data_IF_456420082628
#
_entry.id   IF_456420082628
#
_cell.length_a   1.000
_cell.length_b   1.000
_cell.length_c   1.000
_cell.angle_alpha   90.00
_cell.angle_beta   90.00
_cell.angle_gamma   90.00
#
_symmetry.space_group_name_H-M   'P 1'
#
loop_
_entity.id
_entity.type
_entity.pdbx_description
1 polymer ?
#
# COMPACT_ATOMS: atom_id res chain seq x y z
N UNK A 1 -51.56 52.11 11.49
CA UNK A 1 -51.67 51.92 13.28
C UNK A 1 -50.48 51.19 13.72
N UNK A 2 -49.40 51.18 13.88
CA UNK A 2 -48.76 50.78 14.83
C UNK A 2 -48.67 49.64 15.26
N UNK A 3 -47.53 49.23 15.93
CA UNK A 3 -45.58 49.42 16.45
C UNK A 3 -45.82 48.41 17.17
N UNK A 4 -44.39 47.99 17.11
CA UNK A 4 -42.82 47.44 17.70
C UNK A 4 -43.85 46.13 18.53
N UNK A 5 -42.28 45.35 18.57
CA UNK A 5 -40.77 44.97 18.72
C UNK A 5 -40.91 43.89 19.65
N UNK A 6 -39.77 43.14 19.44
CA UNK A 6 -39.08 42.71 20.52
C UNK A 6 -38.00 41.70 19.90
N UNK A 7 -36.53 41.99 20.30
CA UNK A 7 -35.53 41.57 19.83
C UNK A 7 -35.32 39.83 20.88
N UNK A 8 -34.57 38.62 21.03
CA UNK A 8 -33.88 38.49 21.11
C UNK A 8 -32.82 37.11 20.92
N UNK A 9 -31.73 37.20 20.44
CA UNK A 9 -30.84 36.19 20.03
C UNK A 9 -30.08 35.37 21.49
N UNK A 10 -29.84 34.16 20.83
CA UNK A 10 -28.82 33.19 21.77
C UNK A 10 -28.52 32.32 20.78
N UNK A 11 -27.41 32.79 20.05
CA UNK A 11 -25.72 31.61 20.30
C UNK A 11 -25.79 30.07 20.93
N UNK A 12 -25.72 29.42 19.65
CA UNK A 12 -24.98 28.37 19.91
C UNK A 12 -23.36 28.12 18.94
N UNK A 13 -22.19 28.00 19.86
CA UNK A 13 -20.77 28.75 19.68
C UNK A 13 -20.73 27.87 18.59
N UNK A 14 -19.52 28.50 17.81
CA UNK A 14 -18.11 28.81 16.70
C UNK A 14 -17.32 28.08 17.90
N UNK A 15 -16.67 26.60 17.37
CA UNK A 15 -15.33 25.97 17.95
C UNK A 15 -14.49 26.55 16.63
N UNK A 16 -14.00 27.58 17.27
CA UNK A 16 -12.48 28.11 16.43
C UNK A 16 -11.66 27.09 17.20
N UNK A 17 -11.15 26.26 16.20
CA UNK A 17 -9.86 25.52 17.01
C UNK A 17 -8.45 26.61 16.10
N UNK A 18 -8.21 27.54 17.07
CA UNK A 18 -7.06 28.29 16.95
C UNK A 18 -5.83 27.11 17.10
N UNK A 19 -5.25 27.20 15.82
CA UNK A 19 -3.72 26.25 16.26
C UNK A 19 -2.54 27.16 16.64
N UNK A 20 -2.01 27.19 17.67
CA UNK A 20 -1.22 28.37 17.60
C UNK A 20 0.36 27.73 17.50
N UNK A 21 0.23 28.82 16.65
CA UNK A 21 2.29 28.66 15.62
C UNK A 21 2.85 29.58 17.16
N UNK A 22 3.72 27.45 17.53
CA UNK A 22 5.20 28.41 18.13
C UNK A 22 6.25 28.79 17.33
N UNK A 23 6.54 30.05 17.15
CA UNK A 23 7.26 30.73 16.68
C UNK A 23 8.70 30.40 16.69
N UNK A 24 9.31 29.89 15.64
CA UNK A 24 10.86 29.72 15.96
C UNK A 24 11.62 30.86 15.61
N UNK A 25 12.50 31.00 16.48
CA UNK A 25 12.87 32.69 15.85
C UNK A 25 14.58 31.70 15.32
N UNK A 26 15.14 32.99 14.21
CA UNK A 26 16.27 32.86 13.18
C UNK A 26 17.18 32.62 14.47
N UNK A 27 18.40 31.91 13.58
CA UNK A 27 19.73 31.74 14.54
C UNK A 27 21.00 32.61 14.31
N UNK A 28 21.65 32.54 15.42
CA UNK A 28 22.89 33.15 15.69
C UNK A 28 24.08 31.90 16.14
N UNK A 29 24.68 32.27 15.48
CA UNK A 29 26.02 31.64 15.59
C UNK A 29 26.92 31.37 16.94
N UNK A 30 27.54 30.91 17.29
CA UNK A 30 28.83 30.93 18.08
C UNK A 30 29.20 29.43 18.58
N UNK A 31 30.62 28.70 18.65
CA UNK A 31 31.56 28.63 19.40
C UNK A 31 31.51 27.34 19.88
N UNK A 32 32.35 26.55 19.56
CA UNK A 32 33.20 25.55 19.90
C UNK A 32 33.07 25.02 21.88
N UNK A 33 32.69 23.96 22.11
CA UNK A 33 32.71 22.76 23.43
C UNK A 33 32.85 21.73 22.83
N UNK A 34 34.27 20.94 22.99
CA UNK A 34 34.20 19.30 22.81
C UNK A 34 34.04 19.28 24.77
N UNK A 35 33.37 18.46 24.87
CA UNK A 35 33.93 17.21 25.80
C UNK A 35 32.88 16.19 25.31
N UNK A 36 33.75 14.85 25.84
CA UNK A 36 33.53 13.18 25.26
C UNK A 36 32.48 13.34 26.69
N UNK A 37 31.88 12.34 27.14
CA UNK A 37 31.78 10.72 28.12
C UNK A 37 30.53 10.04 27.58
N UNK A 38 30.97 9.11 27.89
CA UNK A 38 30.40 7.82 28.14
C UNK A 38 28.84 7.51 27.98
N UNK A 39 28.36 5.75 27.54
CA UNK A 39 27.05 5.41 27.08
C UNK A 39 25.83 5.54 28.50
N UNK A 40 24.91 6.17 28.36
CA UNK A 40 23.79 5.03 29.48
C UNK A 40 22.51 5.08 28.05
N UNK A 41 22.23 3.65 27.15
CA UNK A 41 21.10 2.96 26.91
C UNK A 41 19.93 3.17 28.60
N UNK A 42 19.14 3.75 28.20
CA UNK A 42 18.05 3.48 29.04
C UNK A 42 16.62 3.04 27.85
N UNK A 43 16.23 1.71 27.49
CA UNK A 43 14.78 1.76 26.91
C UNK A 43 13.58 1.49 28.05
N UNK A 44 13.00 2.52 27.78
CA UNK A 44 11.46 2.77 28.63
C UNK A 44 10.89 2.05 27.79
N UNK A 45 10.37 0.65 28.12
CA UNK A 45 9.16 -0.04 27.31
C UNK A 45 7.81 0.21 28.39
N UNK A 46 6.66 0.30 28.03
CA UNK A 46 5.96 0.59 28.88
C UNK A 46 5.08 -0.99 29.60
N UNK A 47 5.35 -1.04 31.07
CA UNK A 47 4.93 -2.50 31.84
C UNK A 47 3.50 -2.37 31.85
N UNK A 48 2.46 -2.98 31.37
CA UNK A 48 1.14 -3.56 30.95
C UNK A 48 1.08 -3.98 32.14
N UNK A 49 0.13 -3.97 33.47
CA UNK A 49 -0.44 -4.61 35.00
C UNK A 49 -1.53 -5.85 34.17
N UNK A 50 -1.44 -6.97 34.62
CA UNK A 50 -2.51 -7.72 34.32
C UNK A 50 -3.81 -7.56 35.93
N UNK A 51 -4.90 -6.70 35.30
CA UNK A 51 -6.01 -7.63 36.17
C UNK A 51 -6.37 -9.12 37.31
N UNK A 52 -6.29 -8.37 38.18
CA UNK A 52 -6.89 -9.74 39.69
C UNK A 52 -8.24 -10.06 39.14
N UNK A 53 -8.14 -11.58 38.73
CA UNK A 53 -9.32 -12.16 38.75
C UNK A 53 -9.21 -13.69 40.21
N UNK A 54 -9.67 -13.13 41.53
CA UNK A 54 -9.67 -14.73 41.97
C UNK A 54 -10.74 -15.55 41.47
N UNK A 55 -10.20 -16.87 41.55
CA UNK A 55 -11.18 -17.97 41.47
C UNK A 55 -9.88 -19.27 41.57
N UNK A 56 -11.16 -19.65 42.62
CA UNK A 56 -10.47 -21.17 43.48
C UNK A 56 -10.06 -22.15 42.13
N UNK A 57 -9.01 -23.00 42.65
CA UNK A 57 -8.36 -24.09 42.15
C UNK A 57 -9.39 -25.54 42.19
N UNK A 58 -9.49 -25.77 41.20
CA UNK A 58 -9.66 -27.51 40.86
C UNK A 58 -9.04 -28.17 40.35
N UNK A 59 -8.46 -29.30 41.21
CA UNK A 59 -7.14 -29.81 40.12
C UNK A 59 -8.46 -31.64 39.56
N UNK A 60 -7.94 -30.68 38.23
CA UNK A 60 -8.49 -32.10 37.60
C UNK A 60 -6.71 -32.76 36.09
N UNK A 61 -6.38 -33.70 36.93
CA UNK A 61 -5.44 -34.40 36.48
C UNK A 61 -5.74 -34.61 35.16
N UNK A 62 -4.85 -33.87 33.94
CA UNK A 62 -4.47 -34.12 32.29
C UNK A 62 -3.43 -35.18 32.16
N UNK A 63 -3.87 -36.02 32.06
CA UNK A 63 -2.86 -37.02 31.48
C UNK A 63 -2.27 -37.02 30.21
N UNK A 64 -0.78 -36.09 29.71
CA UNK A 64 -0.64 -35.77 28.33
C UNK A 64 -0.81 -36.87 27.47
N UNK A 65 -2.04 -36.73 26.50
CA UNK A 65 -2.27 -37.20 25.18
C UNK A 65 -1.96 -36.79 24.11
N UNK A 66 -0.74 -37.49 23.40
CA UNK A 66 -0.39 -36.77 22.30
C UNK A 66 -1.22 -36.09 20.84
N UNK A 67 -0.97 -34.98 20.26
CA UNK A 67 -1.76 -34.24 19.29
C UNK A 67 -2.03 -35.53 17.97
N UNK A 68 -1.92 -36.74 18.42
CA UNK A 68 -1.71 -37.35 16.98
C UNK A 68 -3.27 -38.19 16.93
N UNK A 69 -3.76 -38.46 17.85
CA UNK A 69 -4.72 -39.16 17.74
C UNK A 69 -6.50 -38.28 17.27
N UNK A 70 -6.30 -37.03 16.99
CA UNK A 70 -7.68 -36.20 16.63
C UNK A 70 -8.41 -36.36 15.30
N UNK A 71 -7.93 -37.35 14.35
CA UNK A 71 -8.46 -37.33 13.18
C UNK A 71 -9.03 -38.73 12.51
N UNK A 72 -9.29 -39.75 13.22
CA UNK A 72 -9.78 -41.29 12.95
C UNK A 72 -10.99 -40.97 12.54
N UNK A 73 -11.61 -40.45 11.48
CA UNK A 73 -12.65 -40.91 10.92
C UNK A 73 -12.48 -42.71 10.95
N UNK A 74 -13.54 -43.41 11.55
CA UNK A 74 -13.66 -44.51 11.33
C UNK A 74 -15.00 -44.70 10.01
N UNK A 75 -14.11 -45.45 8.60
CA UNK A 75 -14.93 -45.53 7.62
C UNK A 75 -15.39 -47.07 7.75
N UNK A 76 -16.19 -47.38 7.83
CA UNK A 76 -16.84 -48.71 7.58
C UNK A 76 -16.02 -49.24 6.16
N UNK A 77 -14.91 -50.40 5.69
CA UNK A 77 -14.44 -51.10 4.98
C UNK A 77 -15.93 -51.63 4.04
N UNK A 78 -16.39 -51.05 2.51
CA UNK A 78 -17.22 -51.09 2.01
C UNK A 78 -16.68 -52.16 0.58
N UNK A 79 -15.55 -52.72 0.98
CA UNK A 79 -14.78 -53.49 -0.09
C UNK A 79 -14.42 -52.64 -1.75
N UNK A 80 -15.34 -51.54 -1.52
CA UNK A 80 -14.35 -50.79 -2.73
C UNK A 80 -12.75 -50.25 -2.83
N UNK A 81 -12.27 -51.13 -3.80
CA UNK A 81 -10.47 -50.95 -3.85
C UNK A 81 -10.66 -49.28 -4.39
N UNK A 82 -10.96 -48.13 -3.66
CA UNK A 82 -10.71 -47.16 -3.86
C UNK A 82 -9.39 -46.50 -4.68
N UNK A 83 -9.72 -45.59 -5.73
CA UNK A 83 -9.10 -45.40 -6.39
C UNK A 83 -8.62 -44.06 -5.20
N UNK A 84 -7.57 -43.77 -4.77
CA UNK A 84 -7.01 -43.16 -3.65
C UNK A 84 -7.39 -41.37 -4.73
N UNK A 85 -8.37 -40.64 -3.82
CA UNK A 85 -8.45 -39.08 -4.58
C UNK A 85 -7.11 -38.64 -5.32
N UNK A 86 -7.25 -38.64 -6.07
CA UNK A 86 -6.28 -37.72 -6.83
C UNK A 86 -6.15 -36.63 -5.94
N UNK A 87 -4.62 -36.49 -5.34
CA UNK A 87 -4.34 -35.32 -4.01
C UNK A 87 -4.60 -33.60 -5.35
N UNK A 88 -5.43 -32.78 -4.56
CA UNK A 88 -6.05 -31.55 -5.01
C UNK A 88 -4.53 -31.07 -5.06
N UNK A 89 -4.33 -30.87 -6.55
CA UNK A 89 -3.18 -29.75 -7.09
C UNK A 89 -3.09 -28.36 -5.90
N UNK A 90 -2.02 -28.87 -5.99
CA UNK A 90 -1.55 -27.11 -4.63
C UNK A 90 -2.77 -25.94 -5.57
N UNK A 91 -3.31 -25.50 -4.60
CA UNK A 91 -3.77 -24.31 -4.37
C UNK A 91 -2.77 -22.99 -5.26
N UNK A 92 -3.03 -22.86 -6.52
CA UNK A 92 -2.34 -21.66 -6.93
C UNK A 92 -2.19 -20.59 -5.55
N UNK A 93 -0.66 -19.62 -5.23
CA UNK A 93 -0.67 -18.44 -4.25
C UNK A 93 -0.14 -17.99 -4.96
N UNK A 94 -1.31 -16.21 -4.85
CA UNK A 94 -0.63 -15.42 -5.30
C UNK A 94 0.22 -14.92 -4.88
N UNK A 95 0.33 -14.66 -3.34
CA UNK A 95 2.02 -14.47 -2.34
C UNK A 95 2.97 -15.66 -3.00
N UNK A 96 3.16 -16.81 -3.50
CA UNK A 96 4.28 -17.16 -4.09
C UNK A 96 5.06 -16.37 -5.31
N UNK A 97 3.63 -16.25 -6.34
CA UNK A 97 3.93 -15.64 -7.49
C UNK A 97 4.72 -14.06 -7.37
N UNK A 98 3.95 -13.21 -6.19
CA UNK A 98 4.19 -11.87 -5.54
C UNK A 98 5.65 -11.77 -5.38
N UNK A 99 6.21 -12.88 -4.88
CA UNK A 99 7.88 -13.26 -4.00
C UNK A 99 8.48 -13.16 -5.46
N UNK A 100 8.35 -14.08 -6.43
CA UNK A 100 8.83 -14.29 -7.56
C UNK A 100 8.96 -12.85 -8.50
N UNK A 101 8.37 -12.30 -8.74
CA UNK A 101 7.69 -10.97 -9.30
C UNK A 101 8.63 -9.83 -8.35
N UNK A 102 9.06 -9.96 -7.28
CA UNK A 102 9.94 -8.78 -6.50
C UNK A 102 11.25 -9.58 -6.32
N UNK A 103 11.56 -11.18 -6.81
CA UNK A 103 12.95 -11.58 -7.22
C UNK A 103 13.59 -11.26 -8.52
N UNK A 104 12.45 -11.33 -9.41
CA UNK A 104 12.64 -11.04 -10.88
C UNK A 104 13.33 -9.42 -10.83
N UNK A 105 12.39 -8.66 -10.37
CA UNK A 105 12.86 -7.36 -9.68
C UNK A 105 13.74 -7.09 -9.83
N UNK A 106 14.24 -7.71 -8.55
CA UNK A 106 15.98 -7.18 -7.97
C UNK A 106 16.99 -7.94 -8.57
N UNK A 107 16.76 -8.47 -9.85
CA UNK A 107 18.34 -8.55 -10.62
C UNK A 107 18.59 -7.76 -10.91
N UNK A 108 19.42 -7.74 -11.86
CA UNK A 108 20.39 -6.62 -12.44
C UNK A 108 21.11 -6.46 -13.51
N UNK A 109 20.18 -7.39 -14.27
CA UNK A 109 20.37 -7.98 -15.77
C UNK A 109 18.91 -7.40 -16.30
N UNK A 110 19.03 -6.70 -17.55
CA UNK A 110 17.48 -6.57 -18.31
C UNK A 110 17.17 -8.07 -18.81
N UNK A 111 17.78 -8.77 -19.54
CA UNK A 111 17.90 -9.89 -19.88
C UNK A 111 16.96 -11.05 -19.06
N UNK A 112 17.43 -11.58 -17.67
CA UNK A 112 17.08 -12.07 -16.61
C UNK A 112 16.00 -11.45 -16.42
N UNK A 113 16.02 -10.17 -15.95
CA UNK A 113 14.65 -9.45 -15.73
C UNK A 113 13.36 -9.92 -16.38
N UNK A 114 13.72 -9.99 -17.77
CA UNK A 114 12.60 -10.36 -18.98
C UNK A 114 12.23 -11.23 -18.58
N UNK A 115 13.41 -12.96 -18.50
CA UNK A 115 12.90 -14.33 -18.45
C UNK A 115 12.19 -14.30 -17.54
N UNK A 116 12.59 -13.80 -16.08
CA UNK A 116 12.24 -13.98 -14.78
C UNK A 116 10.73 -13.40 -15.07
N UNK A 117 10.42 -12.63 -15.65
CA UNK A 117 8.99 -11.96 -15.51
C UNK A 117 7.76 -12.53 -16.97
N UNK A 118 8.31 -13.51 -17.87
CA UNK A 118 7.41 -13.73 -19.15
C UNK A 118 6.91 -15.26 -18.28
N UNK A 119 7.01 -15.62 -17.51
CA UNK A 119 6.10 -16.85 -16.73
C UNK A 119 5.71 -16.47 -16.07
N UNK A 120 5.39 -14.98 -15.55
CA UNK A 120 4.97 -14.40 -14.44
C UNK A 120 3.30 -13.19 -14.47
N UNK A 121 3.82 -12.74 -16.07
CA UNK A 121 2.67 -11.69 -16.37
C UNK A 121 2.01 -12.62 -17.30
N UNK A 122 0.75 -12.24 -17.28
CA UNK A 122 -0.19 -12.38 -18.46
C UNK A 122 0.30 -11.36 -20.01
N UNK A 123 -0.26 -11.66 -21.13
CA UNK A 123 0.26 -11.05 -22.00
C UNK A 123 -1.05 -9.72 -22.30
N UNK A 124 -1.94 -9.56 -21.63
CA UNK A 124 -2.57 -7.99 -21.73
C UNK A 124 -2.63 -7.40 -19.99
N UNK A 125 -1.56 -7.77 -19.46
CA UNK A 125 -1.26 -7.18 -18.45
C UNK A 125 -1.16 -5.49 -18.07
N UNK A 126 -1.99 -5.40 -16.95
CA UNK A 126 -1.98 -3.75 -16.86
C UNK A 126 -0.81 -3.48 -15.39
N UNK A 127 -0.07 -2.31 -15.44
CA UNK A 127 0.78 -2.18 -14.35
C UNK A 127 0.32 -0.58 -14.20
N UNK A 128 -0.58 0.20 -13.59
CA UNK A 128 -0.88 1.35 -13.06
C UNK A 128 0.28 1.66 -11.32
N UNK A 129 1.34 2.88 -12.11
CA UNK A 129 1.52 3.18 -10.61
C UNK A 129 0.69 4.85 -11.23
N UNK A 130 0.44 5.03 -9.85
CA UNK A 130 -0.49 6.37 -8.94
C UNK A 130 0.48 7.51 -9.42
N UNK A 131 1.73 7.45 -9.46
CA UNK A 131 2.34 9.11 -9.97
C UNK A 131 2.29 8.99 -11.64
N UNK A 132 1.84 7.90 -12.30
CA UNK A 132 1.85 8.36 -13.52
C UNK A 132 0.46 8.23 -14.51
N UNK A 133 -0.04 9.19 -14.97
CA UNK A 133 -1.13 9.79 -15.40
C UNK A 133 -1.79 8.39 -16.49
N UNK A 134 -1.12 8.03 -17.12
CA UNK A 134 -1.62 6.69 -17.50
C UNK A 134 -0.44 5.27 -17.46
N UNK A 135 -1.65 4.36 -17.14
CA UNK A 135 -0.82 2.70 -16.94
C UNK A 135 0.10 2.18 -18.33
N UNK A 136 1.13 1.14 -17.93
CA UNK A 136 1.93 0.32 -18.75
C UNK A 136 0.75 -0.63 -19.13
N UNK A 137 0.64 -1.06 -20.42
CA UNK A 137 -0.01 -1.97 -20.57
C UNK A 137 -0.01 -3.04 -22.03
N UNK A 138 -0.04 -4.01 -21.46
CA UNK A 138 0.17 -5.64 -21.79
C UNK A 138 2.08 -5.63 -21.51
N UNK A 139 2.19 -6.81 -21.68
CA UNK A 139 3.63 -7.78 -21.05
C UNK A 139 4.59 -6.63 -21.23
N UNK A 140 4.63 -6.22 -22.91
CA UNK A 140 6.00 -5.81 -23.17
C UNK A 140 6.22 -4.24 -22.88
N UNK A 141 5.10 -3.40 -22.17
CA UNK A 141 5.63 -2.16 -21.88
C UNK A 141 5.56 -2.48 -20.59
N UNK A 142 4.69 -3.14 -20.03
CA UNK A 142 5.03 -3.52 -18.22
C UNK A 142 6.30 -4.14 -18.35
N UNK A 143 6.99 -5.11 -18.88
CA UNK A 143 8.49 -5.66 -18.83
C UNK A 143 9.43 -4.03 -19.08
N UNK A 144 9.21 -3.27 -19.91
CA UNK A 144 10.19 -2.24 -20.18
C UNK A 144 9.91 -0.84 -19.03
N UNK A 145 8.81 -0.99 -18.42
CA UNK A 145 9.01 -0.13 -17.29
C UNK A 145 9.83 -0.75 -16.11
N UNK A 146 9.68 -2.09 -16.18
CA UNK A 146 10.28 -2.66 -14.53
C UNK A 146 11.49 -2.84 -15.04
N UNK A 147 12.30 -2.73 -16.50
CA UNK A 147 13.79 -2.64 -16.65
C UNK A 147 14.25 -1.11 -16.24
N UNK A 148 12.92 -0.11 -16.46
CA UNK A 148 13.74 1.46 -16.20
C UNK A 148 13.49 1.25 -14.54
N UNK A 149 13.14 0.60 -14.11
CA UNK A 149 12.34 1.10 -12.15
C UNK A 149 14.13 -0.18 -11.74
N UNK A 150 14.58 -0.86 -12.75
CA UNK A 150 15.61 -1.70 -12.55
C UNK A 150 16.76 -1.30 -12.57
N UNK A 151 16.88 -0.60 -13.69
CA UNK A 151 18.15 0.32 -13.78
C UNK A 151 18.14 1.11 -12.90
N UNK A 152 16.92 2.15 -12.80
CA UNK A 152 17.17 3.37 -11.86
C UNK A 152 17.68 3.10 -10.44
N UNK A 153 17.20 1.76 -10.03
CA UNK A 153 18.00 1.27 -8.78
C UNK A 153 19.14 0.60 -8.57
N UNK A 154 19.74 0.90 -9.62
CA UNK A 154 21.28 0.48 -9.95
C UNK A 154 21.55 -0.84 -8.96
N UNK A 155 23.29 -1.18 -8.30
CA UNK A 155 23.34 -2.23 -8.35
C UNK A 155 23.46 -3.12 -6.45
N UNK A 156 23.00 -1.86 -6.01
CA UNK A 156 23.07 -1.83 -4.95
C UNK A 156 21.57 -1.49 -3.79
N UNK A 157 20.62 -1.26 -4.88
CA UNK A 157 19.44 -1.09 -4.30
C UNK A 157 18.73 -2.31 -4.54
N UNK A 158 17.66 -2.18 -3.72
CA UNK A 158 16.33 -3.38 -3.63
C UNK A 158 15.50 -3.67 -2.97
N UNK A 159 14.07 -3.91 -3.92
CA UNK A 159 12.93 -3.85 -3.41
C UNK A 159 12.77 -4.76 -2.64
N UNK A 160 12.44 -4.63 -1.05
CA UNK A 160 11.74 -5.94 0.13
C UNK A 160 10.72 -5.79 0.07
N UNK A 161 10.40 -7.37 0.58
CA UNK A 161 8.70 -7.31 0.61
C UNK A 161 8.88 -7.55 2.36
N UNK A 162 8.01 -6.31 2.76
CA UNK A 162 7.57 -6.38 4.39
C UNK A 162 6.52 -7.32 4.82
N UNK A 163 5.49 -7.22 3.82
CA UNK A 163 4.25 -8.07 4.04
C UNK A 163 3.77 -8.35 2.86
N UNK A 164 3.09 -9.80 2.96
CA UNK A 164 2.04 -10.18 1.62
C UNK A 164 0.50 -10.59 2.40
N UNK A 165 -0.37 -10.22 2.10
CA UNK A 165 -1.95 -10.04 2.41
C UNK A 165 -2.42 -10.76 0.77
N UNK A 166 -2.47 -12.04 1.14
CA UNK A 166 -3.83 -12.84 0.19
C UNK A 166 -5.16 -12.57 0.08
N UNK A 167 -6.05 -11.88 -0.65
CA UNK A 167 -7.38 -11.93 -0.72
C UNK A 167 -8.11 -13.01 -1.64
N UNK A 168 -9.65 -12.42 -1.58
CA UNK A 168 -10.34 -13.45 -2.74
C UNK A 168 -10.21 -13.61 -4.21
N UNK A 169 -10.06 -14.16 -4.73
CA UNK A 169 -10.01 -14.52 -6.54
C UNK A 169 -8.39 -14.17 -6.95
N UNK A 170 -7.61 -14.85 -5.93
CA UNK A 170 -5.82 -14.52 -6.36
C UNK A 170 -5.37 -13.08 -6.38
N UNK A 171 -6.44 -12.19 -5.71
CA UNK A 171 -5.97 -11.14 -5.58
C UNK A 171 -4.77 -10.98 -4.09
N UNK A 172 -3.73 -10.01 -3.95
CA UNK A 172 -3.14 -9.91 -2.78
C UNK A 172 -2.76 -8.61 -3.09
N UNK A 173 -2.57 -8.22 -1.74
CA UNK A 173 -1.52 -6.89 -1.34
C UNK A 173 -0.35 -6.85 -0.54
N UNK A 174 0.70 -6.02 -1.14
CA UNK A 174 1.65 -6.01 -0.73
C UNK A 174 2.45 -4.77 0.09
N UNK A 175 3.24 -4.63 1.03
CA UNK A 175 3.61 -3.76 1.23
C UNK A 175 5.47 -3.89 1.40
N UNK A 176 6.11 -3.25 0.83
CA UNK A 176 7.56 -3.13 0.57
C UNK A 176 8.26 -2.01 0.77
N UNK A 177 9.28 -2.11 0.70
CA UNK A 177 10.42 -0.90 1.18
C UNK A 177 11.65 -1.35 0.07
N UNK A 178 12.18 0.01 0.22
CA UNK A 178 13.51 -0.05 -0.56
C UNK A 178 15.01 0.38 0.11
N UNK A 179 15.58 -1.36 -0.12
CA UNK A 179 16.95 -0.81 0.76
C UNK A 179 18.20 -0.93 0.31
N UNK A 180 19.21 -0.27 0.64
CA UNK A 180 20.62 0.16 0.20
C UNK A 180 21.56 -0.47 1.06
N UNK A 181 22.16 -1.65 0.45
CA UNK A 181 23.17 -2.81 1.52
C UNK A 181 22.26 -3.05 2.40
N UNK A 182 21.13 -3.10 2.08
CA UNK A 182 20.82 -4.55 3.72
C UNK A 182 19.66 -3.34 4.37
N UNK A 183 20.18 -2.01 4.37
CA UNK A 183 19.62 -0.55 4.93
C UNK A 183 18.27 -0.21 4.38
N UNK A 184 17.57 -0.37 5.26
CA UNK A 184 15.73 0.79 5.08
C UNK A 184 16.35 2.11 4.38
N UNK A 185 16.12 2.54 2.98
CA UNK A 185 16.07 3.87 2.60
C UNK A 185 14.64 4.79 3.29
N UNK A 186 15.17 5.73 3.85
CA UNK A 186 13.94 6.34 4.70
C UNK A 186 12.91 7.05 3.40
N UNK A 187 11.65 6.85 3.70
CA UNK A 187 10.38 7.25 2.87
C UNK A 187 10.21 6.83 1.49
N UNK A 188 10.77 5.53 1.51
CA UNK A 188 10.70 4.22 0.29
C UNK A 188 9.85 3.49 0.52
N UNK A 189 8.63 3.77 1.42
CA UNK A 189 7.62 2.59 1.55
C UNK A 189 7.02 2.62 -0.09
N UNK A 190 6.16 1.40 0.13
CA UNK A 190 5.09 1.08 -1.34
C UNK A 190 3.37 0.40 -0.54
N UNK A 191 3.03 0.32 -1.17
CA UNK A 191 1.88 -0.44 -1.64
C UNK A 191 1.73 -0.71 -2.55
N UNK A 192 1.11 -2.40 -2.86
CA UNK A 192 0.65 -2.65 -4.38
C UNK A 192 -0.36 -3.46 -4.12
N UNK A 193 -1.02 -3.57 -5.45
CA UNK A 193 -2.33 -4.69 -5.13
C UNK A 193 -2.13 -5.35 -6.31
N UNK A 194 -1.91 -6.56 -6.50
CA UNK A 194 -2.09 -7.63 -7.38
C UNK A 194 -3.65 -8.45 -7.61
N UNK A 195 -4.00 -8.22 -8.82
CA UNK A 195 -4.75 -9.25 -9.32
C UNK A 195 -4.24 -9.85 -10.17
N UNK A 196 -4.31 -11.00 -9.65
CA UNK A 196 -3.87 -12.20 -10.79
C UNK A 196 -4.88 -13.19 -11.23
N UNK A 197 -4.87 -14.24 -12.29
CA UNK A 197 -5.61 -15.00 -13.21
C UNK A 197 -5.44 -15.80 -13.47
N UNK A 198 -5.73 -17.32 -13.38
CA UNK A 198 -5.30 -18.50 -13.59
C UNK A 198 -5.50 -18.90 -15.65
N UNK A 199 -4.41 -19.12 -16.25
CA UNK A 199 -4.79 -19.31 -17.14
C UNK A 199 -3.93 -20.88 -17.97
N UNK A 200 -4.86 -21.22 -18.19
CA UNK A 200 -4.40 -23.15 -18.32
C UNK A 200 -3.69 -23.94 -17.53
N UNK A 201 -4.12 -23.74 -16.22
CA UNK A 201 -3.50 -24.04 -14.79
C UNK A 201 -2.72 -23.67 -14.11
N UNK A 202 -1.84 -22.11 -14.63
CA UNK A 202 -0.82 -21.51 -14.35
C UNK A 202 -1.71 -19.90 -13.55
N UNK A 203 -1.23 -19.86 -12.84
CA UNK A 203 -1.08 -18.54 -12.11
C UNK A 203 -0.28 -17.26 -12.30
N UNK A 204 -1.20 -16.18 -13.57
CA UNK A 204 -0.63 -15.04 -13.75
C UNK A 204 -0.70 -13.60 -13.50
N UNK A 205 -0.27 -13.06 -13.45
CA UNK A 205 -0.39 -11.09 -12.75
C UNK A 205 -1.19 -10.67 -14.29
N UNK A 206 -2.44 -10.55 -13.77
CA UNK A 206 -3.12 -9.29 -14.64
C UNK A 206 -3.00 -8.28 -14.37
N UNK A 207 -3.18 -7.12 -13.17
CA UNK A 207 -3.46 -5.94 -12.55
C UNK A 207 -2.31 -6.15 -11.40
N UNK A 208 -1.20 -4.66 -11.78
CA UNK A 208 -0.90 -4.33 -11.05
C UNK A 208 -0.93 -2.56 -10.34
N UNK A 209 -1.88 -2.42 -9.30
CA UNK A 209 -1.87 -1.09 -8.64
C UNK A 209 -0.96 -0.59 -8.19
N UNK A 210 -0.22 0.54 -7.76
CA UNK A 210 0.63 0.93 -6.91
C UNK A 210 0.95 2.31 -6.84
N UNK A 211 1.13 2.55 -5.25
CA UNK A 211 1.52 3.47 -4.52
C UNK A 211 2.80 3.58 -3.69
N UNK A 212 3.66 4.68 -3.82
CA UNK A 212 4.62 4.96 -3.33
C UNK A 212 5.25 6.20 -2.63
N UNK A 213 5.87 6.16 -1.61
CA UNK A 213 6.09 7.30 -0.68
C UNK A 213 6.72 8.36 -1.60
N UNK A 214 6.75 9.77 -0.99
CA UNK A 214 7.56 10.45 -1.56
C UNK A 214 8.61 11.37 -0.77
N UNK A 215 9.76 11.29 -0.96
CA UNK A 215 10.63 11.40 -0.31
C UNK A 215 10.51 12.96 0.19
N UNK A 216 9.54 13.95 -0.41
CA UNK A 216 8.99 15.04 0.09
C UNK A 216 7.72 14.83 0.05
N UNK A 217 7.21 14.91 1.41
CA UNK A 217 5.69 14.68 1.62
C UNK A 217 4.73 15.88 1.71
N UNK A 218 3.91 15.46 0.30
CA UNK A 218 3.06 17.14 -0.13
C UNK A 218 1.59 16.88 0.61
N UNK A 219 1.63 16.23 1.96
CA UNK A 219 0.33 16.37 2.79
C UNK A 219 -0.54 17.75 2.74
N UNK A 220 0.74 18.51 3.30
CA UNK A 220 -0.07 20.00 3.40
C UNK A 220 -0.91 20.78 2.05
N UNK A 221 0.36 20.34 1.23
CA UNK A 221 -0.30 21.21 -0.52
C UNK A 221 -1.33 20.42 -0.88
N UNK A 222 -1.59 18.88 -0.66
CA UNK A 222 -2.62 18.01 -1.34
C UNK A 222 -3.89 18.87 -0.17
N UNK A 223 -4.09 18.95 0.85
CA UNK A 223 -4.85 19.10 1.59
C UNK A 223 -5.85 20.42 1.04
N UNK A 224 -4.44 21.65 0.72
CA UNK A 224 -4.77 22.85 0.29
C UNK A 224 -5.24 23.26 -1.19
N UNK A 225 -4.54 22.06 -1.77
CA UNK A 225 -5.34 21.75 -2.94
C UNK A 225 -7.04 20.92 -2.89
N UNK A 226 -7.13 20.09 -2.11
CA UNK A 226 -8.30 19.83 -2.21
C UNK A 226 -9.36 20.61 -1.42
N UNK A 227 -9.00 21.79 -0.24
CA UNK A 227 -9.44 22.72 -0.35
C UNK A 227 -10.03 23.67 -1.35
N UNK A 228 -9.39 24.14 -2.18
CA UNK A 228 -9.50 24.99 -3.33
C UNK A 228 -10.26 24.42 -4.17
N UNK A 229 -10.16 23.06 -4.54
CA UNK A 229 -11.28 22.43 -5.29
C UNK A 229 -12.48 22.22 -5.20
N UNK A 230 -12.80 21.93 -4.00
CA UNK A 230 -14.37 21.59 -3.06
C UNK A 230 -14.44 23.02 -3.25
N UNK A 231 -13.78 23.94 -2.59
CA UNK A 231 -14.71 25.38 -2.81
C UNK A 231 -15.07 26.17 -4.45
N UNK A 232 -14.01 25.85 -5.12
CA UNK A 232 -13.80 26.01 -6.54
C UNK A 232 -15.23 25.28 -7.26
N UNK A 233 -15.76 23.90 -7.04
CA UNK A 233 -16.65 23.35 -7.05
C UNK A 233 -18.13 23.37 -6.98
N UNK A 234 -17.83 23.83 -5.63
CA UNK A 234 -18.90 24.20 -5.11
C UNK A 234 -19.66 25.87 -5.34
N UNK A 235 -18.73 26.77 -5.84
CA UNK A 235 -18.94 27.50 -6.47
C UNK A 235 -19.77 28.03 -7.45
N UNK A 236 -18.86 26.87 -8.60
CA UNK A 236 -19.22 26.64 -9.90
C UNK A 236 -19.92 25.07 -10.01
N UNK A 237 -20.78 24.29 -9.96
CA UNK A 237 -21.05 23.39 -10.13
C UNK A 237 -21.24 22.76 -11.26
N UNK A 238 -21.77 23.67 -12.70
CA UNK A 238 -21.80 23.22 -13.80
C UNK A 238 -20.24 23.23 -14.30
N UNK A 239 -19.23 24.29 -14.17
CA UNK A 239 -17.93 23.63 -14.70
C UNK A 239 -17.55 22.48 -13.82
N UNK A 240 -17.53 22.49 -12.88
CA UNK A 240 -17.22 21.42 -12.17
C UNK A 240 -17.58 19.81 -12.94
N UNK A 241 -19.01 19.61 -13.08
CA UNK A 241 -19.07 18.51 -13.70
C UNK A 241 -19.00 18.71 -15.16
N UNK A 242 -18.62 19.47 -16.36
CA UNK A 242 -17.61 19.21 -17.26
C UNK A 242 -16.49 19.26 -17.35
N UNK A 243 -15.67 19.39 -16.56
CA UNK A 243 -14.18 19.28 -15.90
C UNK A 243 -14.22 17.67 -16.22
N UNK A 244 -14.99 17.02 -15.18
CA UNK A 244 -15.19 15.94 -14.42
C UNK A 244 -15.30 14.53 -15.64
N UNK A 245 -16.23 15.27 -16.05
CA UNK A 245 -16.57 14.48 -17.78
C UNK A 245 -15.55 14.43 -18.22
N UNK A 246 -14.80 15.64 -18.72
CA UNK A 246 -13.58 15.89 -19.53
C UNK A 246 -12.25 14.79 -19.43
N UNK A 247 -12.03 14.82 -18.19
CA UNK A 247 -11.43 13.86 -16.98
C UNK A 247 -11.84 12.28 -16.86
N UNK A 248 -12.82 11.73 -16.69
CA UNK A 248 -13.58 10.44 -16.82
C UNK A 248 -13.35 9.46 -18.46
N UNK A 249 -12.94 10.48 -19.34
CA UNK A 249 -12.60 9.96 -20.67
C UNK A 249 -11.56 8.93 -20.42
N UNK A 250 -10.01 9.17 -19.65
CA UNK A 250 -9.20 8.50 -19.70
C UNK A 250 -8.53 8.10 -20.59
N UNK A 251 -8.21 9.49 -22.06
CA UNK A 251 -7.54 9.27 -23.07
C UNK A 251 -6.14 10.19 -22.98
N UNK A 252 -5.52 9.75 -23.29
CA UNK A 252 -4.41 10.97 -23.48
C UNK A 252 -4.95 12.33 -24.06
N UNK A 253 -5.74 12.23 -24.79
CA UNK A 253 -6.79 13.64 -25.24
C UNK A 253 -7.32 14.10 -24.08
N UNK A 254 -8.10 13.99 -23.36
CA UNK A 254 -8.68 13.89 -22.37
C UNK A 254 -7.53 14.82 -21.28
N UNK A 255 -6.37 13.87 -21.03
CA UNK A 255 -5.66 14.39 -20.23
C UNK A 255 -4.64 16.09 -20.50
N UNK A 256 -4.57 16.14 -22.35
CA UNK A 256 -3.82 17.08 -22.99
C UNK A 256 -4.87 17.98 -22.89
N UNK A 257 -6.27 17.96 -23.31
CA UNK A 257 -7.03 18.88 -23.66
C UNK A 257 -7.41 19.46 -21.50
N UNK A 258 -7.19 18.38 -20.52
CA UNK A 258 -6.97 18.82 -19.03
C UNK A 258 -6.13 20.01 -18.82
N UNK A 259 -5.03 19.45 -19.16
CA UNK A 259 -3.65 20.19 -19.00
C UNK A 259 -3.82 21.35 -19.87
N UNK A 260 -4.10 21.78 -20.82
CA UNK A 260 -4.46 22.67 -21.85
C UNK A 260 -5.42 24.27 -20.81
N UNK A 261 -6.35 23.18 -20.57
CA UNK A 261 -7.18 24.50 -19.62
C UNK A 261 -6.19 25.04 -18.80
N UNK A 262 -5.53 24.18 -18.29
CA UNK A 262 -5.31 24.68 -16.77
C UNK A 262 -3.73 25.43 -17.15
N UNK A 263 -3.41 25.81 -18.24
CA UNK A 263 -2.89 26.58 -18.81
C UNK A 263 -1.14 26.03 -18.83
N UNK A 264 -1.26 24.99 -18.51
CA UNK A 264 0.58 24.35 -18.25
C UNK A 264 0.63 23.34 -19.64
N UNK A 265 1.41 24.09 -20.73
CA UNK A 265 1.86 23.77 -21.83
C UNK A 265 3.09 22.64 -21.67
N UNK A 266 3.34 21.65 -22.37
CA UNK A 266 4.51 21.59 -22.59
C UNK A 266 5.34 21.68 -23.51
#
# INVERSE_FOLDING_TARGET
MASLGDYCTRNCLYSKNSFNILSISQPCNAGQFRRSIVTKKHSTWPTFCPMSTGGKMLLINIIQKSKEDQWRLWCTDDGSCGIAPSQPSPIPSASKLIHEFYTAINTKNSEELNESLDPLLSEDCVYQDLFFYIPFQGKKDVKSFLCNVMEAMGHNIFAVVKSVSEGENYSATVIWHLEWNKKEIPFTTGCQFFECEEVEGKLLIRNITGVQELPVKPGDFILKLLKATSTTFDLHPGLAEGLLQLMANGTHDGLDKFLALLGWKH
#
